data_IF_703442771045
#
_entry.id   IF_703442771045
#
_cell.length_a   1.000
_cell.length_b   1.000
_cell.length_c   1.000
_cell.angle_alpha   90.00
_cell.angle_beta   90.00
_cell.angle_gamma   90.00
#
_symmetry.space_group_name_H-M   'P 1'
#
loop_
_entity.id
_entity.type
_entity.pdbx_description
1 polymer ?
#
# COMPACT_ATOMS: atom_id res chain seq x y z
N UNK A 1 -31.71 -3.00 -4.40
CA UNK A 1 -31.66 -3.42 -2.17
C UNK A 1 -30.63 -2.41 -1.36
N UNK A 2 -31.40 -1.95 -0.56
CA UNK A 2 -31.50 -1.60 0.41
C UNK A 2 -30.57 -2.50 1.21
N UNK A 3 -29.39 -1.73 1.96
CA UNK A 3 -28.46 -2.20 3.59
C UNK A 3 -29.29 -2.16 4.69
N UNK A 4 -28.96 -2.54 5.61
CA UNK A 4 -29.63 -2.10 7.00
C UNK A 4 -28.42 -1.21 8.23
N UNK A 5 -28.82 -0.56 8.54
CA UNK A 5 -27.41 0.85 9.25
C UNK A 5 -26.56 -0.06 9.37
N UNK A 6 -26.97 -0.99 10.66
CA UNK A 6 -25.75 -2.42 11.10
C UNK A 6 -24.95 -2.64 10.27
N UNK A 7 -25.29 -2.82 9.28
CA UNK A 7 -24.85 -3.61 8.26
C UNK A 7 -23.84 -2.39 7.25
N UNK A 8 -24.21 -1.16 7.51
CA UNK A 8 -23.14 -0.22 6.92
C UNK A 8 -22.41 0.17 7.38
N UNK A 9 -22.30 0.14 9.49
CA UNK A 9 -21.46 0.00 10.37
C UNK A 9 -20.62 -0.69 9.98
N UNK A 10 -20.38 -1.99 9.75
CA UNK A 10 -20.19 -2.71 9.35
C UNK A 10 -18.91 -2.81 8.16
N UNK A 11 -19.09 -2.04 7.19
CA UNK A 11 -18.75 -2.08 6.27
C UNK A 11 -17.48 -1.43 6.54
N UNK A 12 -15.96 -2.36 6.35
CA UNK A 12 -14.62 -1.72 6.98
C UNK A 12 -14.72 -0.14 5.91
N UNK A 13 -14.26 0.83 7.00
CA UNK A 13 -13.53 2.16 6.10
C UNK A 13 -12.72 1.75 4.99
N UNK A 14 -11.83 0.98 5.43
CA UNK A 14 -10.86 0.90 4.53
C UNK A 14 -11.01 0.28 2.55
N UNK A 15 -12.44 0.79 2.39
CA UNK A 15 -12.96 0.47 1.56
C UNK A 15 -11.86 1.08 0.23
N UNK A 16 -11.24 2.02 1.02
CA UNK A 16 -10.30 3.39 -0.12
C UNK A 16 -8.68 2.18 -0.39
N UNK A 17 -8.80 1.31 -0.28
CA UNK A 17 -7.88 0.32 -0.94
C UNK A 17 -8.50 -0.15 -1.34
N UNK A 18 -8.34 -0.01 -3.24
CA UNK A 18 -8.95 -0.85 -4.12
C UNK A 18 -8.46 -2.22 -4.79
N UNK A 19 -9.20 -3.18 -4.74
CA UNK A 19 -9.17 -4.44 -5.18
C UNK A 19 -8.26 -4.71 -5.44
N UNK A 20 -7.53 -5.66 -6.22
CA UNK A 20 -6.70 -6.06 -7.40
C UNK A 20 -7.51 -6.43 -8.62
N UNK A 21 -8.99 -7.04 -7.94
CA UNK A 21 -9.73 -7.30 -9.16
C UNK A 21 -10.49 -5.99 -9.58
N UNK A 22 -10.30 -4.88 -9.20
CA UNK A 22 -10.70 -3.91 -9.78
C UNK A 22 -10.12 -3.32 -10.50
N UNK A 23 -10.88 -2.26 -11.78
CA UNK A 23 -9.98 -1.57 -12.81
C UNK A 23 -9.32 -0.10 -11.81
N UNK A 24 -9.66 0.06 -10.91
CA UNK A 24 -8.61 0.79 -9.73
C UNK A 24 -7.37 0.09 -9.40
N UNK A 25 -7.29 -1.23 -8.69
CA UNK A 25 -6.34 -2.09 -8.46
C UNK A 25 -5.62 -2.65 -9.38
N UNK A 26 -5.84 -2.96 -10.90
CA UNK A 26 -5.15 -3.01 -11.67
C UNK A 26 -4.48 -1.92 -12.32
N UNK A 27 -4.87 -0.46 -12.30
CA UNK A 27 -4.22 0.41 -12.64
C UNK A 27 -3.22 0.51 -11.41
N UNK A 28 -3.88 0.80 -10.48
CA UNK A 28 -2.84 1.45 -9.20
C UNK A 28 -1.42 0.23 -9.03
N UNK A 29 -1.53 -1.00 -9.34
CA UNK A 29 -0.80 -2.29 -9.61
C UNK A 29 0.15 -1.66 -10.47
N UNK A 30 0.27 -1.40 -11.76
CA UNK A 30 0.53 -0.94 -12.88
C UNK A 30 1.39 0.11 -12.55
N UNK A 31 0.60 1.22 -11.67
CA UNK A 31 1.48 2.24 -11.82
C UNK A 31 2.45 2.31 -10.60
N UNK A 32 2.31 1.13 -9.58
CA UNK A 32 3.47 1.16 -8.17
C UNK A 32 5.07 0.43 -9.12
N UNK A 33 4.50 -0.51 -10.08
CA UNK A 33 5.69 -1.31 -10.79
C UNK A 33 6.82 -0.75 -11.50
N UNK A 34 6.04 0.63 -12.02
CA UNK A 34 7.05 1.84 -12.34
C UNK A 34 6.94 3.34 -11.46
N UNK A 35 7.50 3.56 -10.84
CA UNK A 35 7.18 4.50 -9.76
C UNK A 35 7.86 6.28 -10.66
N UNK A 36 9.06 5.23 -11.35
CA UNK A 36 9.47 6.10 -11.90
C UNK A 36 9.56 7.30 -12.89
N UNK A 37 8.10 6.22 -13.87
CA UNK A 37 7.54 6.22 -15.15
C UNK A 37 6.23 7.30 -15.29
N UNK A 38 5.71 7.63 -15.88
CA UNK A 38 4.35 8.88 -16.00
C UNK A 38 4.09 8.35 -17.53
N UNK A 39 2.37 7.57 -17.45
CA UNK A 39 2.02 7.13 -18.57
C UNK A 39 0.67 8.16 -19.15
N UNK A 40 0.05 7.73 -20.22
CA UNK A 40 -0.76 8.07 -20.83
C UNK A 40 -2.30 7.55 -20.94
N UNK A 41 -3.27 7.59 -20.90
CA UNK A 41 -4.30 7.06 -20.40
C UNK A 41 -4.14 5.91 -21.52
N UNK A 42 -3.71 6.19 -22.94
CA UNK A 42 -3.71 4.49 -23.89
C UNK A 42 -3.00 3.76 -23.34
N UNK A 43 -1.81 4.53 -23.15
CA UNK A 43 -0.62 3.30 -22.49
C UNK A 43 -1.34 2.86 -21.17
N UNK A 44 -1.75 3.34 -19.80
CA UNK A 44 -2.53 2.47 -19.30
C UNK A 44 -3.53 1.48 -19.25
N UNK A 45 -4.44 2.15 -20.27
CA UNK A 45 -5.44 1.33 -20.61
C UNK A 45 -4.81 -0.38 -21.78
N UNK A 46 -3.66 0.02 -22.55
CA UNK A 46 -2.94 -1.15 -22.95
C UNK A 46 -2.73 -2.42 -22.08
N UNK A 47 -1.77 -1.34 -21.34
CA UNK A 47 -0.75 -2.45 -20.72
C UNK A 47 -1.55 -3.08 -19.23
N UNK A 48 -2.75 -2.56 -18.70
CA UNK A 48 -3.75 -2.98 -18.05
C UNK A 48 -4.90 -3.59 -18.10
N UNK A 49 -5.31 -3.93 -19.71
CA UNK A 49 -6.55 -4.25 -20.25
C UNK A 49 -7.58 -3.76 -19.72
N UNK A 50 -7.47 -2.42 -19.06
CA UNK A 50 -9.00 -1.59 -18.87
C UNK A 50 -9.28 -1.11 -19.34
N UNK A 51 -10.74 -1.25 -19.66
CA UNK A 51 -11.25 -0.34 -20.75
C UNK A 51 -10.89 0.89 -21.00
N UNK A 52 -10.52 1.87 -22.17
CA UNK A 52 -10.65 2.90 -22.39
C UNK A 52 -11.39 4.02 -21.67
N UNK A 53 -12.97 3.78 -21.71
CA UNK A 53 -14.04 4.53 -21.61
C UNK A 53 -13.78 4.72 -19.54
N UNK A 54 -13.12 3.50 -19.03
CA UNK A 54 -12.99 3.43 -17.67
C UNK A 54 -12.17 3.99 -16.96
N UNK A 55 -10.82 4.19 -17.90
CA UNK A 55 -9.53 4.77 -17.49
C UNK A 55 -9.38 5.68 -16.94
N UNK A 56 -10.01 6.84 -17.65
CA UNK A 56 -10.09 8.15 -17.35
C UNK A 56 -10.87 8.60 -16.25
N UNK A 57 -12.45 8.15 -15.75
CA UNK A 57 -12.97 8.00 -14.72
C UNK A 57 -12.20 7.76 -13.66
N UNK A 58 -11.69 6.40 -13.78
CA UNK A 58 -11.09 5.83 -12.36
C UNK A 58 -10.07 7.10 -12.16
N UNK A 59 -9.10 7.15 -13.12
CA UNK A 59 -7.69 8.05 -12.79
C UNK A 59 -8.30 9.18 -12.27
N UNK A 60 -8.98 9.90 -12.33
CA UNK A 60 -9.69 11.25 -11.76
C UNK A 60 -9.71 10.66 -10.44
N UNK A 61 -10.59 9.65 -9.90
CA UNK A 61 -11.09 9.11 -8.69
C UNK A 61 -9.70 8.71 -7.99
N UNK A 62 -8.86 8.15 -8.10
CA UNK A 62 -7.77 7.93 -7.75
C UNK A 62 -6.82 9.48 -7.56
N UNK A 63 -6.72 10.23 -8.40
CA UNK A 63 -6.71 11.44 -7.86
C UNK A 63 -6.85 12.38 -6.72
N UNK A 64 -8.12 12.22 -6.96
CA UNK A 64 -9.19 12.94 -5.74
C UNK A 64 -8.41 12.36 -4.61
N UNK A 65 -8.32 11.06 -4.33
CA UNK A 65 -7.68 10.25 -3.09
C UNK A 65 -6.56 10.46 -2.67
N UNK A 66 -5.45 11.07 -3.86
CA UNK A 66 -4.08 11.07 -3.68
C UNK A 66 -3.22 9.77 -4.00
N UNK A 67 -3.64 9.05 -4.14
CA UNK A 67 -2.54 7.73 -4.87
C UNK A 67 -2.23 7.89 -6.19
N UNK A 68 -2.35 9.04 -7.27
CA UNK A 68 -2.16 9.12 -8.02
C UNK A 68 -1.36 10.45 -8.74
N UNK A 69 -0.72 11.15 -9.65
CA UNK A 69 -0.04 12.62 -9.84
C UNK A 69 -0.69 12.73 -11.46
N UNK A 70 -1.24 13.73 -11.62
CA UNK A 70 -1.37 13.85 -13.08
C UNK A 70 -0.63 15.37 -13.54
N UNK A 71 -0.32 15.34 -14.81
CA UNK A 71 0.35 16.52 -15.97
C UNK A 71 0.40 16.35 -16.90
N UNK A 72 -0.44 17.12 -18.01
CA UNK A 72 -0.60 17.70 -19.07
C UNK A 72 -1.83 16.60 -19.44
N UNK A 73 -0.74 15.23 -20.03
CA UNK A 73 -1.97 13.80 -20.62
C UNK A 73 -1.09 12.73 -20.01
N UNK A 74 -0.44 12.98 -18.84
CA UNK A 74 0.36 11.50 -18.22
C UNK A 74 -0.12 12.02 -16.47
N UNK A 75 0.06 10.60 -16.57
CA UNK A 75 -0.21 9.89 -15.34
C UNK A 75 0.48 9.02 -14.23
N UNK A 76 0.68 9.21 -12.92
CA UNK A 76 2.07 8.56 -12.50
C UNK A 76 1.62 7.94 -11.08
N UNK A 77 2.02 7.11 -10.27
CA UNK A 77 1.71 7.06 -8.58
C UNK A 77 2.40 8.02 -7.90
N UNK A 78 1.73 8.27 -6.92
CA UNK A 78 2.09 9.85 -6.26
C UNK A 78 3.24 9.08 -5.21
N UNK A 79 4.20 9.98 -5.01
CA UNK A 79 5.26 10.09 -4.03
C UNK A 79 4.79 9.53 -2.63
N UNK A 80 3.73 9.90 -2.18
CA UNK A 80 3.00 9.25 -0.82
C UNK A 80 2.99 7.75 -1.17
N UNK A 81 1.99 7.28 -2.02
CA UNK A 81 1.91 5.87 -2.33
C UNK A 81 2.74 5.55 -2.48
N UNK A 82 3.66 5.68 -3.31
CA UNK A 82 5.20 4.40 -3.47
C UNK A 82 5.62 4.65 -1.98
N UNK A 83 5.79 5.98 -1.65
CA UNK A 83 6.42 5.60 0.38
C UNK A 83 6.18 4.28 0.93
N UNK A 84 4.77 4.35 1.06
CA UNK A 84 4.10 3.68 1.58
C UNK A 84 4.21 1.92 1.25
N UNK A 85 4.18 1.69 0.26
CA UNK A 85 4.66 0.58 -0.79
C UNK A 85 5.98 -0.15 -0.52
N UNK A 86 6.97 1.23 -0.29
CA UNK A 86 8.14 0.80 -0.27
C UNK A 86 8.76 0.24 1.55
N UNK A 87 7.76 1.45 2.40
CA UNK A 87 7.64 1.12 3.86
C UNK A 87 7.34 -0.66 3.77
N UNK A 88 6.07 -0.49 3.64
CA UNK A 88 4.97 -2.32 3.68
C UNK A 88 6.29 -3.25 3.20
N UNK A 89 7.05 -3.27 1.97
CA UNK A 89 8.14 -4.33 1.10
C UNK A 89 9.10 -4.42 2.69
N UNK A 90 9.71 -3.31 3.02
CA UNK A 90 10.80 -3.36 3.97
C UNK A 90 10.08 -4.34 5.16
N UNK A 91 9.08 -3.60 5.82
CA UNK A 91 8.71 -4.52 6.78
C UNK A 91 7.99 -6.63 6.70
N UNK A 92 7.67 -6.48 5.46
CA UNK A 92 7.58 -7.89 5.26
C UNK A 92 8.67 -8.14 4.43
N UNK A 93 9.40 -8.18 4.71
CA UNK A 93 11.01 -8.43 4.24
C UNK A 93 12.02 -8.96 5.74
N UNK A 94 11.63 -7.48 6.45
CA UNK A 94 12.16 -7.73 8.14
C UNK A 94 11.36 -9.26 8.51
N UNK A 95 10.34 -8.99 8.17
CA UNK A 95 9.59 -10.45 9.47
C UNK A 95 9.92 -11.69 8.82
N UNK A 96 10.38 -11.25 7.50
CA UNK A 96 10.67 -13.12 6.90
C UNK A 96 11.93 -12.97 7.17
N UNK A 97 12.79 -12.31 7.11
CA UNK A 97 13.68 -12.59 7.95
C UNK A 97 13.91 -13.18 9.07
N UNK A 98 13.23 -12.53 9.98
CA UNK A 98 13.14 -12.83 11.58
C UNK A 98 12.10 -14.41 11.78
N UNK A 99 11.96 -14.65 10.71
CA UNK A 99 10.88 -16.12 10.87
C UNK A 99 12.01 -16.97 9.93
N UNK A 100 12.68 -17.02 9.32
CA UNK A 100 14.05 -17.41 8.28
C UNK A 100 14.94 -17.78 9.66
N UNK A 101 15.43 -16.55 10.63
CA UNK A 101 16.58 -16.93 11.74
C UNK A 101 16.58 -18.01 12.90
N UNK A 102 14.74 -18.03 12.95
CA UNK A 102 14.41 -18.96 14.08
C UNK A 102 14.59 -18.71 15.09
N UNK A 103 15.21 -17.21 15.58
CA UNK A 103 15.57 -16.90 16.70
C UNK A 103 14.17 -16.20 17.47
N UNK A 104 13.86 -17.17 17.84
CA UNK A 104 12.53 -16.32 19.04
C UNK A 104 13.37 -16.19 19.77
N UNK A 105 13.51 -14.93 20.17
CA UNK A 105 14.80 -14.06 21.35
C UNK A 105 14.25 -14.92 22.59
N UNK A 106 14.96 -15.75 23.32
CA UNK A 106 15.16 -16.13 24.49
C UNK A 106 14.82 -15.20 25.48
N UNK A 107 13.70 -15.56 25.88
CA UNK A 107 13.51 -15.08 27.56
C UNK A 107 15.04 -14.73 28.36
N UNK A 108 16.57 -15.87 28.60
CA UNK A 108 17.16 -15.95 29.18
C UNK A 108 18.18 -14.74 28.27
N UNK A 109 18.63 -14.82 27.14
CA UNK A 109 19.19 -13.78 26.18
C UNK A 109 19.00 -12.42 26.42
N UNK A 110 17.78 -12.13 26.55
CA UNK A 110 17.43 -10.55 27.20
C UNK A 110 17.53 -10.67 28.76
N UNK A 111 18.00 -10.72 29.52
CA UNK A 111 18.09 -11.37 31.07
C UNK A 111 19.40 -10.99 30.92
N UNK A 112 20.53 -11.40 30.16
CA UNK A 112 21.80 -10.83 30.33
C UNK A 112 22.10 -9.49 29.88
N UNK A 113 20.84 -9.08 29.02
CA UNK A 113 21.05 -7.48 28.95
C UNK A 113 20.46 -6.44 29.48
N UNK A 114 19.58 -7.22 30.83
CA UNK A 114 18.58 -6.51 31.07
C UNK A 114 19.58 -5.58 32.15
N UNK A 115 19.92 -4.40 32.36
CA UNK A 115 20.39 -3.64 32.75
C UNK A 115 19.48 -3.24 34.47
N UNK A 116 19.83 -4.15 35.55
CA UNK A 116 19.16 -3.68 36.89
C UNK A 116 18.56 -2.44 37.25
N UNK A 117 17.86 -1.56 37.13
CA UNK A 117 17.61 -0.35 37.69
C UNK A 117 17.51 -0.07 38.89
N UNK A 118 18.65 -1.01 39.88
CA UNK A 118 18.88 -1.01 41.41
C UNK A 118 19.87 -0.82 41.63
N UNK A 119 20.60 -1.02 40.70
CA UNK A 119 22.29 -1.02 40.29
C UNK A 119 22.63 0.76 39.79
N UNK A 120 22.09 1.65 39.71
CA UNK A 120 22.12 2.95 39.50
C UNK A 120 22.06 3.41 41.03
N UNK A 121 23.18 3.41 41.16
CA UNK A 121 23.95 4.58 42.41
C UNK A 121 23.47 5.02 42.74
N UNK A 122 22.72 5.34 44.06
CA UNK A 122 22.27 6.78 44.82
C UNK A 122 23.61 6.26 46.67
#
# INVERSE_FOLDING_TARGET
MPISADRFEDIPDDVDTPSPETNAGAILAFLRDNPEKAFTRSEIAAETGVKKGSVGPTLVRLRERGRVDHRGNYWRISDHEASVDTATAHAAAAIAAHEADGETPSYEDWQEHAVDPRDIDG
#
